data_IF_213551471759
#
_entry.id   IF_213551471759
#
_cell.length_a   1.000
_cell.length_b   1.000
_cell.length_c   1.000
_cell.angle_alpha   90.00
_cell.angle_beta   90.00
_cell.angle_gamma   90.00
#
_symmetry.space_group_name_H-M   'P 1'
#
loop_
_entity.id
_entity.type
_entity.pdbx_description
1 polymer ?
#
# COMPACT_ATOMS: atom_id res chain seq x y z
N UNK A 1 3.77 -10.04 3.05
CA UNK A 1 4.27 -8.42 3.16
C UNK A 1 2.96 -7.95 3.91
N UNK A 2 1.92 -8.05 3.69
CA UNK A 2 1.10 -7.25 4.33
C UNK A 2 0.82 -7.36 5.83
N UNK A 3 1.12 -8.71 6.50
CA UNK A 3 1.02 -8.98 8.04
C UNK A 3 2.71 -8.92 8.49
N UNK A 4 3.48 -8.41 7.75
CA UNK A 4 4.51 -7.67 8.25
C UNK A 4 4.56 -6.04 8.01
N UNK A 5 3.98 -5.49 7.58
CA UNK A 5 3.91 -3.98 7.71
C UNK A 5 2.77 -3.64 8.99
N UNK A 6 2.27 -4.74 9.45
CA UNK A 6 1.31 -4.77 10.75
C UNK A 6 2.17 -4.35 12.10
N UNK A 7 3.44 -4.69 12.01
CA UNK A 7 4.68 -4.06 12.89
C UNK A 7 5.22 -2.74 12.70
N UNK A 8 4.65 -2.04 11.67
CA UNK A 8 5.58 -0.31 11.37
C UNK A 8 4.26 -0.12 12.33
N UNK A 9 4.96 1.27 12.65
CA UNK A 9 4.55 3.01 13.21
C UNK A 9 3.12 3.06 12.73
N UNK A 10 3.67 3.04 11.24
CA UNK A 10 2.73 3.57 10.23
C UNK A 10 1.55 2.40 9.58
N UNK A 11 1.32 1.69 10.51
CA UNK A 11 0.36 0.67 9.49
C UNK A 11 -1.02 0.74 9.60
N UNK A 12 -1.23 2.07 9.86
CA UNK A 12 -2.72 2.86 9.97
C UNK A 12 -3.28 3.06 8.36
N UNK A 13 -2.23 3.26 7.99
CA UNK A 13 -1.74 3.73 6.52
C UNK A 13 -1.92 3.25 5.74
N UNK A 14 -1.59 2.20 5.74
CA UNK A 14 -1.25 0.77 4.66
C UNK A 14 -2.12 0.93 3.54
N UNK A 15 -2.16 0.98 2.74
CA UNK A 15 -2.97 0.65 1.25
C UNK A 15 -2.62 0.11 0.08
N UNK A 16 -3.25 -0.93 -0.28
CA UNK A 16 -2.87 -1.76 -1.62
C UNK A 16 -3.44 -1.14 -2.69
N UNK A 17 -2.77 -1.19 -3.43
CA UNK A 17 -2.91 -0.42 -5.37
C UNK A 17 -2.90 -1.07 -6.37
N UNK A 18 -4.01 -2.31 -6.70
CA UNK A 18 -4.33 -2.59 -7.77
C UNK A 18 -4.76 -1.89 -8.84
N UNK A 19 -5.41 -2.93 -9.39
CA UNK A 19 -6.24 -2.68 -11.12
C UNK A 19 -7.76 -2.92 -11.07
N UNK A 20 -8.19 -2.31 -11.75
CA UNK A 20 -9.86 -2.95 -11.45
C UNK A 20 -10.37 -3.78 -12.72
N UNK A 21 -9.44 -4.43 -13.08
CA UNK A 21 -9.21 -5.84 -13.51
C UNK A 21 -9.72 -6.87 -13.05
N UNK A 22 -10.83 -7.80 -13.29
CA UNK A 22 -11.34 -8.95 -12.49
C UNK A 22 -10.42 -10.05 -11.74
N UNK A 23 -9.29 -10.37 -12.70
CA UNK A 23 -8.09 -11.00 -11.94
C UNK A 23 -8.16 -10.11 -10.91
N UNK A 24 -7.25 -8.95 -10.50
CA UNK A 24 -7.13 -8.25 -9.31
C UNK A 24 -8.45 -8.60 -8.00
N UNK A 25 -9.15 -9.23 -8.45
CA UNK A 25 -10.64 -8.94 -7.34
C UNK A 25 -9.93 -10.14 -6.56
N UNK A 26 -9.05 -10.81 -6.58
CA UNK A 26 -7.94 -11.54 -5.81
C UNK A 26 -7.43 -11.13 -5.00
N UNK A 27 -6.64 -9.64 -5.09
CA UNK A 27 -5.82 -9.30 -4.40
C UNK A 27 -6.72 -8.26 -3.73
N UNK A 28 -7.90 -7.67 -4.08
CA UNK A 28 -8.57 -6.65 -3.10
C UNK A 28 -9.12 -7.90 -1.95
N UNK A 29 -9.32 -9.32 -2.06
CA UNK A 29 -9.88 -9.99 -1.36
C UNK A 29 -9.16 -10.39 -0.19
N UNK A 30 -7.51 -10.38 -0.24
CA UNK A 30 -6.17 -10.99 0.10
C UNK A 30 -6.12 -9.34 0.97
N UNK A 31 -6.10 -8.46 0.50
CA UNK A 31 -5.94 -6.91 1.46
C UNK A 31 -7.04 -7.16 2.44
N UNK A 32 -8.23 -7.49 1.88
CA UNK A 32 -9.23 -6.90 2.72
C UNK A 32 -9.24 -8.48 3.82
N UNK A 33 -8.84 -9.59 3.59
CA UNK A 33 -8.96 -10.65 4.66
C UNK A 33 -7.79 -10.29 5.77
N UNK A 34 -6.83 -9.53 5.44
CA UNK A 34 -5.87 -8.45 6.14
C UNK A 34 -6.40 -7.23 7.02
N UNK A 35 -7.28 -7.18 6.76
CA UNK A 35 -7.51 -5.66 6.95
C UNK A 35 -6.98 -4.45 6.57
N UNK A 36 -6.57 -4.47 4.98
CA UNK A 36 -6.00 -3.14 4.88
C UNK A 36 -6.75 -2.81 4.06
N UNK A 37 -6.70 -1.55 3.73
CA UNK A 37 -7.46 -0.39 2.90
C UNK A 37 -6.87 -0.96 1.47
N UNK A 38 -7.53 -0.90 0.11
CA UNK A 38 -7.80 -1.10 -0.99
C UNK A 38 -8.00 -0.17 -1.85
N UNK A 39 -7.44 0.29 -2.75
CA UNK A 39 -7.63 1.19 -4.11
C UNK A 39 -7.65 0.49 -5.48
N UNK A 40 -8.47 0.48 -6.15
CA UNK A 40 -8.27 0.22 -7.30
C UNK A 40 -8.34 1.11 -8.76
N UNK A 41 -8.11 1.13 -9.34
CA UNK A 41 -7.39 2.24 -10.41
C UNK A 41 -6.68 1.94 -11.73
N UNK A 42 -6.36 2.62 -12.51
CA UNK A 42 -5.48 2.17 -14.16
C UNK A 42 -4.26 0.94 -13.84
N UNK A 43 -4.41 0.24 -15.02
CA UNK A 43 -3.86 -0.77 -15.29
C UNK A 43 -2.66 -0.30 -15.95
N UNK A 44 -2.14 0.37 -16.42
CA UNK A 44 -1.13 0.87 -17.18
C UNK A 44 -0.60 2.78 -16.60
N UNK A 45 -1.52 3.13 -15.43
CA UNK A 45 -1.21 4.60 -15.19
C UNK A 45 -0.55 4.24 -14.18
N UNK A 46 0.58 3.89 -13.26
CA UNK A 46 0.77 3.63 -11.63
C UNK A 46 0.69 5.13 -11.24
N UNK A 47 1.39 6.06 -11.85
CA UNK A 47 1.13 7.93 -11.16
C UNK A 47 -0.12 8.24 -10.79
N UNK A 48 -1.42 8.24 -12.10
CA UNK A 48 -2.29 8.36 -11.46
C UNK A 48 -3.11 7.98 -10.63
N UNK A 49 -2.39 6.18 -10.27
CA UNK A 49 -3.01 4.88 -9.52
C UNK A 49 -3.01 5.85 -8.05
N UNK A 50 -1.49 5.98 -7.77
CA UNK A 50 -0.65 6.81 -6.73
C UNK A 50 -1.39 7.90 -6.53
N UNK A 51 -1.41 8.92 -7.45
CA UNK A 51 -2.09 10.02 -6.83
C UNK A 51 -3.66 10.09 -6.10
N UNK A 52 -4.61 9.62 -6.76
CA UNK A 52 -5.94 9.36 -6.70
C UNK A 52 -5.44 8.08 -5.60
N UNK A 53 -5.20 7.44 -5.40
CA UNK A 53 -5.36 6.79 -4.23
C UNK A 53 -4.93 7.87 -2.48
N UNK A 54 -3.42 8.44 -2.82
CA UNK A 54 -2.95 9.65 -2.24
C UNK A 54 -4.39 10.64 -1.94
N UNK A 55 -5.07 10.97 -2.90
CA UNK A 55 -6.23 11.89 -2.38
C UNK A 55 -7.33 11.21 -1.78
N UNK A 56 -7.80 10.06 -2.11
CA UNK A 56 -8.73 9.59 -1.58
C UNK A 56 -8.94 9.11 -0.10
N UNK A 57 -7.32 9.07 0.89
CA UNK A 57 -6.73 8.34 2.21
C UNK A 57 -6.14 9.91 2.60
N UNK A 58 -6.63 11.24 1.37
CA UNK A 58 -5.86 12.14 2.65
C UNK A 58 -4.13 12.40 2.73
N UNK A 59 -3.60 11.41 2.19
CA UNK A 59 -1.91 11.11 1.93
C UNK A 59 -1.34 12.25 1.78
N UNK A 60 -0.51 12.64 2.26
CA UNK A 60 1.15 13.71 2.40
C UNK A 60 2.18 12.82 1.78
N UNK A 61 2.21 12.24 2.23
CA UNK A 61 3.59 11.43 2.34
C UNK A 61 3.60 9.95 1.69
N UNK A 62 4.27 9.30 0.88
CA UNK A 62 3.70 8.50 -0.38
C UNK A 62 4.57 7.45 0.18
N UNK A 63 5.06 6.50 1.03
CA UNK A 63 5.83 5.36 1.40
C UNK A 63 5.67 4.16 0.07
N UNK A 64 6.24 4.38 -1.38
CA UNK A 64 5.79 3.10 -2.09
C UNK A 64 7.12 2.07 -1.77
N UNK A 65 5.52 1.26 -1.70
CA UNK A 65 6.39 -0.20 -1.94
C UNK A 65 5.79 -1.45 -2.80
N UNK A 66 6.76 -1.86 -3.87
CA UNK A 66 5.85 -3.41 -4.39
C UNK A 66 5.59 -4.80 -3.85
N UNK A 67 4.48 -5.10 -4.52
CA UNK A 67 3.87 -6.61 -4.03
C UNK A 67 4.43 -7.90 -4.05
N UNK A 68 5.67 -7.90 -4.83
CA UNK A 68 7.01 -8.61 -4.64
C UNK A 68 8.02 -8.91 -3.75
N UNK A 69 7.97 -7.64 -2.31
CA UNK A 69 8.80 -7.78 -2.07
C UNK A 69 8.10 -8.26 -0.30
N UNK A 70 7.59 -10.06 -0.70
CA UNK A 70 6.99 -10.44 1.05
C UNK A 70 7.75 -10.40 2.42
N UNK A 71 9.16 -10.18 2.31
CA UNK A 71 10.09 -10.32 3.29
C UNK A 71 10.52 -8.99 4.09
N UNK A 72 9.44 -8.08 3.67
CA UNK A 72 10.14 -6.25 3.75
C UNK A 72 9.85 -6.16 5.65
N UNK A 73 11.08 -5.42 5.99
CA UNK A 73 11.19 -5.07 7.33
C UNK A 73 10.38 -3.84 7.78
N UNK A 74 9.58 -3.87 8.56
CA UNK A 74 8.76 -2.53 8.73
C UNK A 74 9.54 -1.48 9.71
N UNK A 75 11.17 -2.51 10.22
CA UNK A 75 11.65 -1.25 11.37
C UNK A 75 12.60 -0.23 10.19
N UNK A 76 12.67 -0.84 9.02
CA UNK A 76 13.90 -0.17 7.92
C UNK A 76 12.71 0.89 7.89
N UNK A 77 11.69 0.22 7.28
CA UNK A 77 10.51 1.27 6.87
C UNK A 77 10.45 2.69 7.91
N UNK A 78 10.28 2.17 9.11
CA UNK A 78 10.13 3.25 9.78
C UNK A 78 11.22 4.19 10.33
N UNK A 79 12.75 3.43 10.15
CA UNK A 79 13.59 4.48 10.25
C UNK A 79 14.19 5.59 9.17
N UNK A 80 13.59 4.98 7.84
CA UNK A 80 13.44 5.74 6.85
C UNK A 80 12.51 6.90 7.07
N UNK A 81 11.25 6.45 7.04
CA UNK A 81 9.70 7.61 7.15
C UNK A 81 10.51 9.18 8.44
N UNK A 82 10.84 8.21 9.91
CA UNK A 82 11.54 9.09 10.70
C UNK A 82 13.04 9.66 10.60
N UNK A 83 13.79 9.23 9.27
CA UNK A 83 14.97 10.06 8.61
C UNK A 83 13.83 11.63 7.55
N UNK A 84 12.82 10.79 7.32
CA UNK A 84 12.55 12.16 6.04
C UNK A 84 11.55 12.73 7.17
N UNK A 85 11.03 12.72 8.19
CA UNK A 85 9.88 13.89 8.63
C UNK A 85 11.16 14.57 9.65
#
# INVERSE_FOLDING_TARGET
>A
MLERLKFSKFQENVVVLTTQENIDDKTEEIAKKNGVSVFRGSTNDLIQRYLKAAKRHNIDIIVRLTGDCPLIDSKIIDSMVNFFI
#
